data_IF_988362840405
#
_entry.id   IF_988362840405
#
_cell.length_a   1.000
_cell.length_b   1.000
_cell.length_c   1.000
_cell.angle_alpha   90.00
_cell.angle_beta   90.00
_cell.angle_gamma   90.00
#
_symmetry.space_group_name_H-M   'P 1'
#
loop_
_entity.id
_entity.type
_entity.pdbx_description
1 polymer ?
#
# COMPACT_ATOMS: atom_id res chain seq x y z
N UNK A 1 14.60 -37.51 20.41
CA UNK A 1 14.03 -36.92 21.81
C UNK A 1 14.83 -37.02 22.66
N UNK A 2 15.94 -36.14 23.40
CA UNK A 2 15.24 -34.80 22.74
C UNK A 2 16.87 -34.20 23.27
N UNK A 3 17.21 -33.01 22.69
CA UNK A 3 18.75 -32.05 22.84
C UNK A 3 18.62 -30.92 21.97
N UNK A 4 17.44 -30.62 21.11
CA UNK A 4 18.00 -29.12 19.72
C UNK A 4 16.55 -28.41 20.06
N UNK A 5 16.23 -27.98 21.68
CA UNK A 5 15.16 -27.36 21.44
C UNK A 5 15.48 -26.44 23.31
N UNK A 6 16.72 -25.31 22.58
CA UNK A 6 16.66 -24.15 23.79
C UNK A 6 17.60 -23.43 23.27
N UNK A 7 17.44 -22.24 22.66
CA UNK A 7 18.24 -21.60 21.88
C UNK A 7 17.51 -20.12 21.31
N UNK A 8 16.30 -20.41 22.65
CA UNK A 8 15.85 -19.03 22.21
C UNK A 8 15.50 -18.59 23.49
N UNK A 9 15.68 -17.07 23.90
CA UNK A 9 15.55 -15.97 24.87
C UNK A 9 17.58 -15.74 25.09
N UNK A 10 17.98 -14.70 24.40
CA UNK A 10 19.08 -13.53 24.98
C UNK A 10 19.91 -12.81 23.79
N UNK A 11 18.71 -12.14 23.12
CA UNK A 11 19.38 -10.84 22.25
C UNK A 11 18.38 -9.48 22.86
N UNK A 12 18.34 -9.04 23.69
CA UNK A 12 18.93 -7.51 24.27
C UNK A 12 18.54 -6.35 23.11
N UNK A 13 17.05 -6.33 23.88
CA UNK A 13 17.23 -4.82 24.04
C UNK A 13 17.93 -3.85 24.01
N UNK A 14 19.17 -3.45 23.20
CA UNK A 14 19.85 -2.39 23.10
C UNK A 14 19.57 -1.61 21.78
N UNK A 15 18.78 -2.46 20.53
CA UNK A 15 18.39 -1.58 19.40
C UNK A 15 17.38 -0.61 19.52
N UNK A 16 16.43 -0.47 20.60
CA UNK A 16 15.40 0.62 20.76
C UNK A 16 16.18 1.65 21.95
N UNK A 17 17.33 2.10 22.38
CA UNK A 17 17.80 2.69 22.95
C UNK A 17 18.35 3.55 21.85
N UNK A 18 18.78 3.39 20.87
CA UNK A 18 19.41 4.48 19.69
C UNK A 18 18.86 5.12 19.26
N UNK A 19 17.38 5.05 19.06
CA UNK A 19 17.00 5.73 18.19
C UNK A 19 15.67 6.77 18.83
N UNK A 20 16.13 7.04 20.59
CA UNK A 20 15.38 7.63 21.22
C UNK A 20 16.54 9.32 21.19
N UNK A 21 17.72 9.21 21.10
CA UNK A 21 18.67 10.00 20.97
C UNK A 21 18.94 11.31 19.97
N UNK A 22 18.38 10.94 19.18
CA UNK A 22 18.19 11.92 17.64
C UNK A 22 17.23 13.22 17.60
N UNK A 23 16.27 13.00 18.74
CA UNK A 23 15.43 14.19 18.90
C UNK A 23 15.61 15.11 20.11
N UNK A 24 17.17 15.49 19.92
CA UNK A 24 17.36 16.74 20.72
C UNK A 24 18.16 17.92 20.69
N UNK A 25 18.50 17.47 19.45
CA UNK A 25 19.80 18.73 19.26
C UNK A 25 19.13 19.59 17.72
N UNK A 26 18.15 20.41 18.03
CA UNK A 26 18.76 21.62 17.21
C UNK A 26 17.60 22.88 17.23
N UNK A 27 17.57 23.05 19.05
CA UNK A 27 16.70 24.35 19.60
C UNK A 27 17.91 25.41 19.90
N UNK A 28 17.56 26.32 19.40
CA UNK A 28 18.20 28.36 19.80
C UNK A 28 19.19 28.49 20.05
N UNK A 29 18.80 29.73 18.85
CA UNK A 29 19.70 31.03 19.11
C UNK A 29 21.14 31.24 19.31
N UNK A 30 21.44 32.14 18.44
CA UNK A 30 22.40 33.42 18.66
C UNK A 30 22.31 34.51 18.37
N UNK A 31 22.17 35.53 19.14
CA UNK A 31 22.09 37.26 19.31
C UNK A 31 22.91 38.00 18.69
N UNK A 32 22.97 38.46 18.27
CA UNK A 32 23.73 40.34 17.42
C UNK A 32 24.76 40.19 16.16
N UNK A 33 24.90 41.35 16.02
CA UNK A 33 24.16 42.01 15.18
C UNK A 33 24.60 42.95 14.37
N UNK A 34 24.09 44.24 13.78
CA UNK A 34 25.21 45.29 13.80
C UNK A 34 24.00 46.18 12.59
N UNK A 35 23.69 47.71 12.94
CA UNK A 35 23.30 48.72 12.25
C UNK A 35 24.27 48.71 10.52
N UNK A 36 23.22 49.05 9.88
CA UNK A 36 23.74 49.95 8.47
C UNK A 36 22.09 49.67 7.75
N UNK A 37 21.60 50.57 7.67
CA UNK A 37 20.27 51.20 7.30
C UNK A 37 21.34 51.68 5.71
N UNK A 38 20.48 51.68 4.60
CA UNK A 38 20.84 52.28 3.58
C UNK A 38 19.98 51.54 2.35
N UNK A 39 18.73 52.27 2.44
CA UNK A 39 18.10 52.85 1.01
C UNK A 39 18.28 52.41 -0.35
N UNK A 40 17.16 50.94 -0.76
CA UNK A 40 16.86 50.69 -2.24
C UNK A 40 15.60 51.21 -2.14
N UNK A 41 15.36 52.28 -2.88
CA UNK A 41 13.71 52.28 -3.85
C UNK A 41 12.65 51.60 -3.23
N UNK A 42 10.95 51.81 -2.46
CA UNK A 42 10.32 51.33 -2.51
C UNK A 42 9.53 50.58 -4.27
N UNK A 43 9.75 49.81 -4.70
CA UNK A 43 8.70 49.51 -5.67
C UNK A 43 7.51 49.69 -5.42
N UNK A 44 6.59 50.21 -5.58
CA UNK A 44 5.06 50.54 -4.88
C UNK A 44 4.72 49.40 -5.74
N UNK A 45 3.87 47.85 -5.37
CA UNK A 45 3.17 46.94 -5.68
C UNK A 45 1.65 47.47 -6.36
N UNK A 46 1.34 47.39 -7.41
CA UNK A 46 0.30 47.50 -7.78
C UNK A 46 -0.83 46.64 -6.71
N UNK A 47 -2.04 47.48 -6.04
CA UNK A 47 -3.02 46.91 -5.14
C UNK A 47 -4.09 46.11 -6.49
N UNK A 48 -4.59 44.97 -5.82
CA UNK A 48 -5.64 44.38 -6.24
C UNK A 48 -6.66 44.50 -7.18
N UNK A 49 -5.94 43.47 -8.63
CA UNK A 49 -6.37 42.67 -9.30
C UNK A 49 -7.36 41.17 -8.76
N UNK A 50 -8.63 41.36 -8.87
CA UNK A 50 -9.72 40.27 -8.40
C UNK A 50 -8.41 39.01 -8.91
N UNK A 51 -7.65 38.53 -7.99
CA UNK A 51 -7.29 36.83 -8.40
C UNK A 51 -8.74 36.40 -8.26
N UNK A 52 -9.36 36.02 -9.13
CA UNK A 52 -10.02 34.62 -9.28
C UNK A 52 -9.20 33.71 -9.25
N UNK A 53 -9.59 33.32 -7.68
CA UNK A 53 -8.95 32.47 -7.08
C UNK A 53 -9.54 30.84 -7.79
N UNK A 54 -8.87 30.48 -8.75
CA UNK A 54 -9.40 29.03 -9.42
C UNK A 54 -9.35 28.42 -7.93
N UNK A 55 -10.34 27.82 -7.51
CA UNK A 55 -10.29 26.98 -6.40
C UNK A 55 -9.99 25.33 -6.99
N UNK A 56 -8.46 25.04 -6.61
CA UNK A 56 -8.04 23.71 -6.76
C UNK A 56 -9.28 22.59 -6.29
N UNK A 57 -10.20 22.23 -7.55
CA UNK A 57 -10.76 21.20 -7.17
C UNK A 57 -10.51 20.12 -6.22
N UNK A 58 -11.39 20.48 -4.75
CA UNK A 58 -11.16 19.88 -3.76
C UNK A 58 -11.13 18.26 -3.98
N UNK A 59 -10.35 17.47 -4.06
CA UNK A 59 -10.65 15.80 -3.93
C UNK A 59 -11.82 15.28 -3.38
N UNK A 60 -11.82 15.41 -1.90
CA UNK A 60 -12.41 15.05 -0.99
C UNK A 60 -14.34 14.99 -1.34
N UNK A 61 -14.43 16.33 -1.69
CA UNK A 61 -15.90 16.64 -2.09
C UNK A 61 -16.43 15.91 -2.73
N UNK A 62 -15.52 15.02 -3.95
CA UNK A 62 -16.16 14.19 -4.99
C UNK A 62 -15.98 12.56 -4.39
N UNK A 63 -15.37 12.40 -3.79
CA UNK A 63 -15.31 10.98 -2.98
C UNK A 63 -16.03 10.82 -2.14
N UNK A 64 -17.21 11.44 -1.67
CA UNK A 64 -18.05 11.39 -0.64
C UNK A 64 -19.86 10.57 -1.60
N UNK A 65 -19.73 10.87 -3.10
CA UNK A 65 -20.95 10.73 -3.96
C UNK A 65 -21.10 9.43 -4.71
N UNK A 66 -20.06 8.54 -4.66
CA UNK A 66 -19.98 7.00 -5.23
C UNK A 66 -20.27 5.84 -4.26
N UNK A 67 -21.29 5.51 -4.27
CA UNK A 67 -21.71 4.09 -3.31
C UNK A 67 -20.50 3.25 -3.32
N UNK A 68 -19.81 3.56 -2.17
CA UNK A 68 -18.83 2.32 -2.06
C UNK A 68 -19.71 0.75 -1.74
N UNK A 69 -19.39 0.21 -2.80
CA UNK A 69 -20.19 -1.43 -2.52
C UNK A 69 -18.92 -1.83 -1.22
N UNK A 70 -19.57 -2.42 -0.23
CA UNK A 70 -18.36 -2.84 0.74
C UNK A 70 -18.60 -4.64 0.15
N UNK A 71 -17.47 -5.28 0.64
CA UNK A 71 -17.43 -6.80 -0.15
C UNK A 71 -18.16 -7.15 0.91
N UNK A 72 -19.02 -8.75 0.32
CA UNK A 72 -19.76 -9.33 1.45
C UNK A 72 -19.18 -10.93 1.19
N UNK A 73 -18.11 -11.00 0.74
CA UNK A 73 -16.89 -12.18 0.89
C UNK A 73 -15.95 -11.54 1.49
N UNK A 74 -15.59 -12.53 2.93
CA UNK A 74 -14.40 -12.29 3.77
C UNK A 74 -13.22 -12.88 2.85
N UNK A 75 -12.21 -11.78 2.81
CA UNK A 75 -11.10 -12.44 2.07
C UNK A 75 -10.43 -14.02 2.53
N UNK A 76 -10.71 -14.14 3.86
CA UNK A 76 -10.23 -16.15 3.79
C UNK A 76 -11.02 -16.94 2.90
N UNK A 77 -12.62 -16.91 2.63
CA UNK A 77 -13.30 -17.33 2.08
C UNK A 77 -13.02 -17.14 0.15
N UNK A 78 -12.78 -15.84 -0.23
CA UNK A 78 -12.38 -15.57 -1.43
C UNK A 78 -10.88 -16.37 -1.77
N UNK A 79 -9.90 -16.30 -0.59
CA UNK A 79 -8.62 -17.52 -0.69
C UNK A 79 -8.87 -18.46 -0.98
N UNK A 80 -10.30 -19.24 -0.41
CA UNK A 80 -10.60 -20.73 -0.65
C UNK A 80 -11.07 -20.79 -1.94
N UNK A 81 -12.17 -20.09 -2.49
CA UNK A 81 -12.78 -20.10 -3.77
C UNK A 81 -11.40 -19.73 -4.69
N UNK A 82 -10.56 -19.35 -4.78
CA UNK A 82 -9.59 -18.72 -5.72
C UNK A 82 -8.72 -19.89 -5.81
N UNK A 83 -8.11 -20.48 -4.64
CA UNK A 83 -6.95 -21.87 -4.27
C UNK A 83 -7.93 -22.94 -4.70
N UNK A 84 -9.17 -23.31 -4.59
CA UNK A 84 -9.89 -24.18 -5.27
C UNK A 84 -9.62 -24.13 -6.93
N UNK A 85 -10.42 -23.09 -7.23
CA UNK A 85 -9.87 -22.75 -8.76
C UNK A 85 -8.97 -23.13 -9.04
N UNK A 86 -7.50 -22.21 -8.87
CA UNK A 86 -6.05 -22.46 -9.22
C UNK A 86 -5.77 -24.10 -8.73
N UNK A 87 -6.36 -24.81 -8.08
CA UNK A 87 -5.57 -25.66 -8.18
C UNK A 87 -6.36 -26.89 -8.58
N UNK A 88 -7.42 -26.58 -9.29
CA UNK A 88 -7.78 -26.92 -10.65
C UNK A 88 -7.16 -27.25 -11.89
N UNK A 89 -6.47 -26.19 -11.88
CA UNK A 89 -6.01 -25.83 -13.40
C UNK A 89 -4.48 -26.58 -13.34
N UNK A 90 -3.63 -25.57 -12.04
CA UNK A 90 -2.43 -26.51 -11.54
C UNK A 90 -2.29 -27.95 -11.77
N UNK A 91 -3.11 -28.88 -10.25
CA UNK A 91 -3.01 -30.00 -10.14
C UNK A 91 -1.90 -30.05 -9.15
N UNK A 92 -1.02 -30.54 -9.25
CA UNK A 92 0.30 -31.05 -8.34
C UNK A 92 1.21 -30.07 -8.47
N UNK A 93 1.31 -28.95 -9.14
CA UNK A 93 2.21 -27.84 -9.42
C UNK A 93 1.78 -26.83 -8.68
N UNK A 94 0.36 -26.54 -8.11
CA UNK A 94 -0.22 -25.55 -7.21
C UNK A 94 0.69 -25.46 -6.11
N UNK A 95 1.45 -26.81 -5.53
CA UNK A 95 2.32 -26.39 -3.96
C UNK A 95 3.38 -25.34 -4.51
N UNK A 96 3.96 -25.02 -5.90
CA UNK A 96 4.98 -24.12 -6.21
C UNK A 96 4.52 -22.64 -6.37
N UNK A 97 2.85 -22.72 -6.12
CA UNK A 97 2.49 -21.47 -6.13
C UNK A 97 1.88 -20.60 -4.93
N UNK A 98 2.34 -19.72 -4.71
CA UNK A 98 1.94 -18.40 -4.02
C UNK A 98 0.80 -17.27 -4.11
N UNK A 99 0.19 -16.75 -3.28
CA UNK A 99 -0.44 -15.69 -3.19
C UNK A 99 -0.02 -14.60 -3.34
N UNK A 100 0.33 -14.19 -4.35
CA UNK A 100 0.97 -12.27 -5.01
C UNK A 100 0.51 -10.87 -4.29
N UNK A 101 -0.84 -11.26 -4.24
CA UNK A 101 -1.90 -10.39 -4.37
C UNK A 101 -3.08 -10.54 -4.12
N UNK A 102 -3.95 -9.38 -3.72
CA UNK A 102 -5.52 -9.98 -3.63
C UNK A 102 -5.85 -8.50 -3.64
N UNK A 103 -6.97 -7.87 -4.46
CA UNK A 103 -7.71 -6.79 -4.64
C UNK A 103 -9.09 -7.10 -5.00
N UNK A 104 -10.02 -6.16 -4.30
CA UNK A 104 -11.38 -5.63 -4.64
C UNK A 104 -11.53 -4.63 -5.49
N UNK A 105 -12.77 -5.10 -6.79
CA UNK A 105 -13.31 -3.84 -6.97
C UNK A 105 -14.53 -3.45 -6.75
N UNK A 106 -14.59 -2.55 -5.94
CA UNK A 106 -16.33 -2.37 -5.69
C UNK A 106 -17.30 -2.13 -6.92
N UNK A 107 -16.45 -1.32 -7.65
CA UNK A 107 -17.60 -1.08 -8.89
C UNK A 107 -18.44 -1.94 -9.55
N UNK A 108 -17.49 -3.17 -9.85
CA UNK A 108 -17.92 -4.72 -10.58
C UNK A 108 -18.07 -5.71 -9.47
N UNK A 109 -17.93 -5.21 -7.79
CA UNK A 109 -17.93 -6.67 -7.08
C UNK A 109 -17.17 -7.74 -7.26
N UNK A 110 -15.73 -7.56 -7.46
CA UNK A 110 -14.90 -8.48 -8.14
C UNK A 110 -13.59 -8.25 -7.11
N UNK A 111 -13.07 -9.69 -6.52
CA UNK A 111 -11.84 -9.97 -6.16
C UNK A 111 -11.01 -10.45 -7.60
N UNK A 112 -10.07 -10.14 -7.27
CA UNK A 112 -9.32 -10.33 -7.93
C UNK A 112 -7.68 -11.10 -7.44
N UNK A 113 -7.22 -12.09 -7.38
CA UNK A 113 -6.37 -13.06 -6.55
C UNK A 113 -5.14 -13.48 -7.32
N UNK A 114 -3.60 -13.18 -7.25
CA UNK A 114 -2.74 -13.35 -8.05
C UNK A 114 -1.91 -14.49 -7.46
N UNK A 115 -1.82 -15.37 -7.82
CA UNK A 115 -1.04 -16.39 -7.85
C UNK A 115 0.70 -16.71 -8.60
N UNK A 116 1.26 -16.67 -7.86
CA UNK A 116 2.93 -16.85 -8.48
C UNK A 116 3.90 -17.68 -8.45
N UNK A 117 4.41 -18.46 -8.90
CA UNK A 117 5.57 -19.27 -8.80
C UNK A 117 6.47 -18.81 -7.51
N UNK A 118 6.61 -19.66 -6.64
CA UNK A 118 7.76 -19.08 -5.69
C UNK A 118 8.85 -20.56 -5.31
N UNK A 119 10.19 -20.60 -5.95
CA UNK A 119 10.84 -19.26 -5.91
C UNK A 119 10.35 -18.29 -7.57
N UNK A 120 10.65 -17.54 -7.98
CA UNK A 120 10.34 -16.65 -9.46
C UNK A 120 10.82 -17.72 -10.50
N UNK A 121 10.50 -18.28 -11.54
CA UNK A 121 10.67 -18.37 -12.77
C UNK A 121 10.60 -17.39 -13.68
N UNK A 122 12.00 -17.67 -14.58
CA UNK A 122 11.57 -17.05 -15.95
C UNK A 122 9.90 -17.41 -16.92
N UNK A 123 10.05 -18.05 -16.63
CA UNK A 123 8.64 -19.12 -17.27
C UNK A 123 7.28 -17.91 -17.91
N UNK A 124 7.08 -17.72 -18.64
CA UNK A 124 5.66 -16.90 -18.46
C UNK A 124 4.56 -17.61 -17.89
N UNK A 125 4.18 -19.11 -18.14
CA UNK A 125 3.58 -19.61 -16.90
C UNK A 125 3.75 -19.72 -15.72
N UNK A 126 4.43 -18.81 -14.94
CA UNK A 126 4.74 -18.57 -13.55
C UNK A 126 3.30 -17.86 -13.26
N UNK A 127 2.51 -17.39 -13.54
CA UNK A 127 1.34 -16.22 -13.09
C UNK A 127 0.03 -16.90 -13.67
N UNK A 128 -0.83 -16.64 -12.75
CA UNK A 128 -2.23 -16.75 -12.54
C UNK A 128 -3.24 -15.62 -11.80
N UNK A 129 -4.07 -15.39 -12.64
CA UNK A 129 -5.35 -14.41 -11.45
C UNK A 129 -6.59 -15.35 -11.68
N UNK A 130 -7.40 -15.39 -10.62
CA UNK A 130 -8.49 -16.10 -10.12
C UNK A 130 -9.58 -14.75 -10.08
N UNK A 131 -10.49 -14.72 -10.69
CA UNK A 131 -11.53 -13.39 -10.54
C UNK A 131 -12.42 -14.09 -9.69
N UNK A 132 -13.08 -13.76 -8.74
CA UNK A 132 -14.25 -14.06 -7.64
C UNK A 132 -15.16 -12.93 -7.54
N UNK A 133 -16.26 -13.29 -7.80
CA UNK A 133 -17.68 -12.59 -7.84
C UNK A 133 -17.71 -12.46 -6.68
N UNK A 134 -18.01 -11.43 -5.89
CA UNK A 134 -18.38 -11.40 -4.49
C UNK A 134 -20.07 -11.61 -3.99
N UNK A 135 -20.94 -11.34 -5.36
CA UNK A 135 -22.04 -11.63 -4.70
C UNK A 135 -23.03 -13.14 -5.29
N UNK A 136 -22.59 -13.63 -6.11
CA UNK A 136 -22.68 -15.22 -6.77
C UNK A 136 -21.38 -16.34 -6.18
N UNK A 137 -20.31 -15.78 -6.10
CA UNK A 137 -19.35 -16.79 -6.15
C UNK A 137 -18.50 -17.36 -6.97
N UNK A 138 -19.04 -17.37 -7.87
CA UNK A 138 -18.55 -17.94 -8.92
C UNK A 138 -16.65 -17.59 -9.56
N UNK A 139 -16.37 -18.26 -10.34
CA UNK A 139 -14.78 -17.83 -10.84
C UNK A 139 -14.05 -17.91 -11.67
N UNK A 140 -13.70 -17.40 -11.96
CA UNK A 140 -13.08 -17.21 -13.40
C UNK A 140 -11.36 -17.29 -13.31
N UNK A 141 -10.44 -18.06 -14.47
CA UNK A 141 -9.13 -18.01 -14.16
C UNK A 141 -8.67 -17.58 -15.88
N UNK A 142 -7.39 -16.92 -15.16
CA UNK A 142 -6.84 -16.09 -16.25
C UNK A 142 -5.13 -16.40 -16.39
N UNK A 143 -4.40 -16.56 -16.98
CA UNK A 143 -3.03 -16.93 -17.49
C UNK A 143 -2.46 -15.04 -17.86
N UNK A 144 -1.86 -14.78 -16.32
CA UNK A 144 -0.83 -13.20 -16.44
C UNK A 144 -0.14 -13.42 -17.97
N UNK A 145 -0.46 -12.70 -19.03
CA UNK A 145 0.16 -12.53 -20.47
C UNK A 145 1.28 -11.48 -20.36
#
# INVERSE_FOLDING_TARGET
MDNLMRAFIATSVAVTAILILLELRSGGNVLAGNAGESEWLQIARPLDGPAERLERPRPEQDRLSRPQAYPQLSQAEVIRLAKVEAKKELGKRFNDYEIKSMIFEPTTGLWSVTFGLNPPRRSPDGCLVVFVHDKDKSTELQHCT
#
